data_IF_261361112210
#
_entry.id   IF_261361112210
#
_cell.length_a   1.000
_cell.length_b   1.000
_cell.length_c   1.000
_cell.angle_alpha   90.00
_cell.angle_beta   90.00
_cell.angle_gamma   90.00
#
_symmetry.space_group_name_H-M   'P 1'
#
loop_
_entity.id
_entity.type
_entity.pdbx_description
1 polymer ?
#
# COMPACT_ATOMS: atom_id res chain seq x y z
N UNK A 1 -2.76 -1.25 -1.86
CA UNK A 1 -1.54 -1.83 -0.62
C UNK A 1 -1.05 -2.40 -0.17
N UNK A 2 0.14 -2.89 0.39
CA UNK A 2 0.87 -3.81 0.94
C UNK A 2 1.12 -3.56 2.24
N UNK A 3 0.51 -3.61 3.57
CA UNK A 3 1.02 -3.12 4.58
C UNK A 3 1.27 -3.93 5.35
N UNK A 4 2.25 -3.56 5.92
CA UNK A 4 2.78 -5.16 7.41
C UNK A 4 2.06 -4.60 8.58
N UNK A 5 1.36 -3.63 9.09
CA UNK A 5 0.54 -3.17 9.96
C UNK A 5 -0.62 -4.71 10.86
N UNK A 6 0.19 -4.77 11.81
CA UNK A 6 0.18 -6.06 12.69
C UNK A 6 -0.67 -5.67 13.77
N UNK A 7 -1.56 -6.40 13.86
CA UNK A 7 -2.27 -6.63 16.05
C UNK A 7 -1.00 -6.42 16.90
N UNK A 8 -1.15 -5.66 17.86
CA UNK A 8 -0.46 -4.83 19.17
C UNK A 8 0.54 -3.46 18.55
N UNK A 9 -0.27 -2.97 17.38
CA UNK A 9 0.31 -1.75 16.79
C UNK A 9 1.52 -2.12 16.87
N UNK A 10 2.45 -2.90 16.09
CA UNK A 10 3.42 -3.19 15.29
C UNK A 10 3.18 -2.83 14.24
N UNK A 11 4.35 -1.75 13.56
CA UNK A 11 4.51 -1.19 12.66
C UNK A 11 3.41 0.27 12.66
N UNK A 12 3.93 1.36 13.46
CA UNK A 12 2.88 2.39 13.98
C UNK A 12 2.70 3.36 12.93
N UNK A 13 3.78 3.53 11.78
CA UNK A 13 4.16 4.13 10.65
C UNK A 13 3.32 3.98 9.84
N UNK A 14 3.08 2.42 9.38
CA UNK A 14 1.57 1.99 8.87
C UNK A 14 0.77 2.24 8.91
N UNK A 15 0.10 2.65 10.57
CA UNK A 15 -1.04 3.25 10.98
C UNK A 15 -1.87 4.63 10.55
N UNK A 16 -0.15 5.49 11.06
CA UNK A 16 -0.21 6.40 10.90
C UNK A 16 -0.21 6.94 9.20
N UNK A 17 0.08 6.13 8.26
CA UNK A 17 0.24 6.80 6.79
C UNK A 17 -1.46 5.78 6.24
N UNK A 18 -1.91 4.85 6.85
CA UNK A 18 -2.87 4.38 6.67
C UNK A 18 -3.80 5.56 6.93
N UNK A 19 -4.33 6.02 8.39
CA UNK A 19 -4.91 7.23 8.75
C UNK A 19 -4.98 8.50 7.76
N UNK A 20 -3.62 8.63 7.52
CA UNK A 20 -3.88 10.01 6.38
C UNK A 20 -3.97 9.39 5.07
N UNK A 21 -3.77 8.51 4.92
CA UNK A 21 -4.33 7.79 3.39
C UNK A 21 -6.04 7.70 3.45
N UNK A 22 -6.68 7.48 4.32
CA UNK A 22 -8.33 7.46 4.73
C UNK A 22 -8.49 9.03 5.01
N UNK A 23 -8.28 9.75 4.90
CA UNK A 23 -7.97 11.40 5.11
C UNK A 23 -7.56 12.24 3.18
N UNK A 24 -7.94 11.19 2.43
CA UNK A 24 -7.30 11.61 1.31
C UNK A 24 -7.93 10.36 0.22
N UNK A 25 -8.77 9.42 0.99
CA UNK A 25 -9.54 8.84 -0.02
C UNK A 25 -10.32 9.10 -0.87
N UNK A 26 -10.99 9.97 -1.19
CA UNK A 26 -11.65 10.45 -2.45
C UNK A 26 -10.72 11.10 -3.70
N UNK A 27 -9.33 11.07 -3.16
CA UNK A 27 -7.98 11.48 -4.54
C UNK A 27 -7.46 9.90 -5.04
N UNK A 28 -8.22 8.63 -4.53
CA UNK A 28 -8.17 7.17 -4.94
C UNK A 28 -8.88 6.16 -5.53
N UNK A 29 -9.38 5.46 -6.54
CA UNK A 29 -9.68 4.57 -6.26
C UNK A 29 -8.82 3.27 -5.59
N UNK A 30 -9.22 3.15 -4.58
CA UNK A 30 -8.46 2.08 -3.50
C UNK A 30 -9.17 0.61 -3.82
N UNK A 31 -8.55 0.02 -4.38
CA UNK A 31 -9.03 -2.15 -5.17
C UNK A 31 -8.56 -2.76 -3.90
N UNK A 32 -7.51 -2.27 -3.26
CA UNK A 32 -6.97 -3.31 -1.84
C UNK A 32 -6.36 -2.87 -1.09
N UNK A 33 -6.76 -3.26 0.27
CA UNK A 33 -5.45 -2.89 1.25
C UNK A 33 -5.80 -4.38 2.05
N UNK A 34 -4.42 -4.90 1.21
CA UNK A 34 -3.97 -6.17 1.69
C UNK A 34 -2.67 -6.43 2.76
N UNK A 35 -2.98 -6.99 4.13
CA UNK A 35 -1.40 -6.99 4.77
C UNK A 35 -0.60 -8.34 4.42
N UNK A 36 0.43 -7.44 4.80
CA UNK A 36 1.40 -8.32 4.50
C UNK A 36 2.79 -8.40 5.30
N UNK A 37 3.45 -9.35 5.14
CA UNK A 37 4.76 -9.24 6.71
C UNK A 37 5.31 -8.35 6.26
N UNK A 38 6.31 -7.75 7.00
CA UNK A 38 7.47 -7.35 6.86
C UNK A 38 8.30 -7.36 7.72
N UNK A 39 9.34 -6.49 8.04
CA UNK A 39 10.62 -6.30 8.73
C UNK A 39 10.40 -6.68 10.68
N UNK A 40 9.39 -5.91 11.48
CA UNK A 40 8.91 -6.54 12.68
C UNK A 40 7.70 -7.42 12.79
N UNK A 41 6.98 -7.39 11.67
CA UNK A 41 5.66 -8.21 11.87
C UNK A 41 5.89 -10.11 11.28
N UNK A 42 6.91 -10.08 10.70
CA UNK A 42 7.21 -11.67 9.69
C UNK A 42 7.53 -12.26 11.20
N UNK A 43 7.31 -13.85 10.95
CA UNK A 43 6.98 -14.91 11.74
C UNK A 43 6.41 -14.71 13.11
N UNK A 44 5.74 -13.60 13.55
CA UNK A 44 5.65 -13.58 14.77
C UNK A 44 4.11 -14.61 14.24
N UNK A 45 3.44 -15.27 15.70
CA UNK A 45 2.50 -16.09 15.67
C UNK A 45 1.05 -14.83 16.12
N UNK A 46 0.45 -14.31 15.01
CA UNK A 46 -0.60 -13.39 15.18
C UNK A 46 -2.08 -14.22 14.13
N UNK A 47 -1.84 -15.64 14.85
CA UNK A 47 -3.13 -16.36 13.66
C UNK A 47 -4.32 -16.09 13.77
N UNK A 48 -4.65 -14.70 14.30
CA UNK A 48 -6.00 -14.47 14.50
C UNK A 48 -5.76 -12.49 14.45
N UNK A 49 -6.49 -11.64 13.86
CA UNK A 49 -6.52 -10.29 14.05
C UNK A 49 -5.51 -9.44 12.72
N UNK A 50 -4.91 -9.92 12.32
CA UNK A 50 -4.24 -9.15 10.95
C UNK A 50 -5.05 -8.39 10.37
N UNK A 51 -6.25 -8.11 9.88
CA UNK A 51 -7.06 -7.47 9.56
C UNK A 51 -7.55 -6.58 10.86
N UNK A 52 -7.65 -6.61 11.94
CA UNK A 52 -8.61 -5.86 12.76
C UNK A 52 -7.74 -4.49 13.46
N UNK A 53 -6.60 -4.48 12.87
CA UNK A 53 -5.78 -3.16 12.49
C UNK A 53 -6.24 -1.95 11.35
N UNK A 54 -6.69 -2.66 9.82
CA UNK A 54 -7.36 -2.10 8.81
C UNK A 54 -8.99 -1.85 9.30
N UNK A 55 -9.55 -3.14 10.08
CA UNK A 55 -10.42 -2.73 10.67
C UNK A 55 -11.11 -1.44 11.44
N UNK A 56 -9.89 -1.35 12.51
CA UNK A 56 -10.18 -0.24 13.42
C UNK A 56 -9.60 0.95 12.65
N UNK A 57 -9.29 1.33 11.22
CA UNK A 57 -8.97 2.25 10.54
C UNK A 57 -10.01 2.61 9.96
N UNK A 58 -10.60 1.69 9.33
CA UNK A 58 -11.91 1.79 8.36
C UNK A 58 -13.14 1.91 9.44
N UNK A 59 -13.38 1.80 10.23
CA UNK A 59 -14.32 1.67 11.49
C UNK A 59 -14.16 3.80 12.38
N UNK A 60 -12.87 4.01 12.16
CA UNK A 60 -12.95 5.25 12.77
C UNK A 60 -12.74 6.72 11.57
N UNK A 61 -12.46 6.19 10.06
CA UNK A 61 -13.14 6.62 8.65
C UNK A 61 -14.75 6.59 8.65
N UNK A 62 -15.33 5.59 8.84
CA UNK A 62 -16.96 5.47 8.86
C UNK A 62 -17.44 6.59 9.74
N UNK A 63 -17.09 6.72 11.12
CA UNK A 63 -17.47 7.77 11.85
C UNK A 63 -17.49 8.99 11.52
N UNK A 64 -15.87 9.44 10.99
CA UNK A 64 -15.26 10.69 9.98
C UNK A 64 -16.37 10.87 8.58
N UNK A 65 -16.45 9.96 7.87
CA UNK A 65 -17.00 10.24 6.47
C UNK A 65 -18.18 11.33 6.30
N UNK A 66 -19.24 11.15 7.00
CA UNK A 66 -19.96 12.10 7.05
C UNK A 66 -19.31 13.65 7.31
N UNK A 67 -18.31 14.01 8.18
CA UNK A 67 -17.90 14.88 7.97
C UNK A 67 -16.72 15.56 6.89
N UNK A 68 -16.08 14.14 6.64
CA UNK A 68 -15.26 14.33 5.17
C UNK A 68 -15.92 14.89 3.63
N UNK A 69 -16.90 14.04 4.10
CA UNK A 69 -18.01 14.17 2.66
C UNK A 69 -18.72 15.82 2.74
N UNK A 70 -18.90 16.18 3.61
CA UNK A 70 -19.47 17.53 4.17
C UNK A 70 -18.39 18.52 3.42
N UNK A 71 -16.63 17.82 3.97
CA UNK A 71 -15.94 19.27 3.90
C UNK A 71 -15.69 19.30 1.86
N UNK A 72 -16.15 18.52 1.93
CA UNK A 72 -15.66 18.12 0.17
C UNK A 72 -16.86 18.44 -0.33
N UNK A 73 -17.89 18.86 0.08
CA UNK A 73 -19.54 19.25 -0.35
C UNK A 73 -20.29 18.24 -1.16
N UNK A 74 -19.95 16.66 -1.38
CA UNK A 74 -20.58 15.66 -1.56
C UNK A 74 -21.78 15.63 -0.61
N UNK A 75 -22.65 15.20 -0.98
CA UNK A 75 -24.33 14.70 0.01
C UNK A 75 -24.38 13.42 -0.20
N UNK A 76 -23.65 12.73 -1.13
CA UNK A 76 -23.76 11.17 -0.62
C UNK A 76 -22.87 10.90 -1.95
N UNK A 77 -23.23 9.23 -1.41
CA UNK A 77 -22.18 8.44 -3.16
C UNK A 77 -23.51 8.45 -4.30
N UNK A 78 -22.27 8.27 -5.07
CA UNK A 78 -22.94 8.25 -6.74
C UNK A 78 -24.32 7.85 -6.74
N UNK A 79 -24.73 6.42 -6.70
CA UNK A 79 -26.07 6.07 -6.28
C UNK A 79 -25.82 5.08 -4.70
N UNK A 80 -26.78 4.63 -4.52
CA UNK A 80 -27.47 3.58 -3.23
C UNK A 80 -26.41 2.07 -3.85
N UNK A 81 -26.73 1.97 -4.87
CA UNK A 81 -25.84 1.00 -5.66
C UNK A 81 -24.39 0.50 -6.09
N UNK A 82 -23.90 2.26 -5.80
CA UNK A 82 -22.40 2.05 -5.90
C UNK A 82 -21.89 2.24 -4.68
N UNK A 83 -22.66 1.96 -3.07
CA UNK A 83 -21.74 2.06 -2.21
C UNK A 83 -20.65 0.72 -2.24
N UNK A 84 -20.71 0.01 -3.08
CA UNK A 84 -20.40 -1.18 -3.16
C UNK A 84 -19.24 -1.05 -3.98
N UNK A 85 -19.48 0.01 -5.06
CA UNK A 85 -18.09 0.20 -6.08
C UNK A 85 -17.32 1.08 -5.76
N UNK A 86 -15.94 0.84 -6.97
CA UNK A 86 -14.94 1.71 -6.76
C UNK A 86 -15.88 3.37 -6.61
N UNK A 87 -15.22 4.22 -6.16
CA UNK A 87 -15.58 5.42 -6.04
C UNK A 87 -14.99 6.11 -7.24
N UNK A 88 -15.55 7.53 -8.61
CA UNK A 88 -14.59 8.11 -9.33
C UNK A 88 -13.52 8.86 -8.20
N UNK A 89 -12.56 9.19 -8.91
CA UNK A 89 -11.54 10.72 -8.15
C UNK A 89 -12.66 11.78 -7.58
N UNK A 90 -12.66 12.29 -6.65
CA UNK A 90 -13.26 13.47 -5.67
C UNK A 90 -14.36 13.28 -4.83
N UNK A 91 -14.44 11.64 -5.02
CA UNK A 91 -16.04 11.36 -4.24
C UNK A 91 -15.02 9.95 -3.03
N UNK A 92 -15.76 10.35 -1.78
CA UNK A 92 -15.11 9.21 -0.83
C UNK A 92 -15.72 7.72 -0.75
N UNK A 93 -15.30 6.93 -0.84
CA UNK A 93 -15.46 5.66 -1.00
C UNK A 93 -16.24 5.29 0.38
N UNK A 94 -17.38 4.70 0.29
CA UNK A 94 -17.64 4.07 1.89
C UNK A 94 -17.09 3.40 2.48
N UNK A 95 -17.78 3.25 3.69
CA UNK A 95 -16.52 2.15 4.73
C UNK A 95 -17.04 0.89 4.43
N UNK A 96 -18.50 0.35 3.88
CA UNK A 96 -18.79 -0.91 3.38
C UNK A 96 -17.39 -1.28 2.06
N UNK A 97 -17.43 -0.70 1.27
CA UNK A 97 -16.82 -0.56 -0.05
C UNK A 97 -15.53 -0.59 1.03
N UNK A 98 -14.85 -0.15 1.41
CA UNK A 98 -13.44 0.09 2.11
C UNK A 98 -12.87 -1.54 2.58
N UNK A 99 -14.19 -2.33 3.56
CA UNK A 99 -14.14 -3.71 4.03
C UNK A 99 -14.06 -4.35 2.92
N UNK A 100 -14.79 -4.28 2.21
CA UNK A 100 -14.87 -5.20 1.35
C UNK A 100 -13.14 -5.15 0.40
N UNK A 101 -12.64 -4.02 0.66
CA UNK A 101 -10.90 -4.09 0.05
C UNK A 101 -9.75 -4.80 1.15
N UNK A 102 -10.27 -4.76 2.28
CA UNK A 102 -9.29 -5.09 3.21
C UNK A 102 -9.29 -6.84 3.21
N UNK A 103 -7.94 -7.76 2.42
CA UNK A 103 -7.60 -8.98 2.43
C UNK A 103 -6.59 -8.94 3.18
N UNK A 104 -6.11 -10.36 3.37
CA UNK A 104 -5.14 -10.95 4.10
C UNK A 104 -4.02 -11.49 2.91
N UNK A 105 -3.10 -10.97 2.69
CA UNK A 105 -1.83 -11.35 1.97
C UNK A 105 -0.92 -12.31 2.78
N UNK A 106 0.29 -12.29 2.24
CA UNK A 106 1.10 -12.98 2.85
C UNK A 106 1.42 -12.26 4.22
N UNK A 107 1.48 -13.04 5.36
CA UNK A 107 2.09 -13.04 6.57
C UNK A 107 3.37 -12.79 7.21
N UNK A 108 4.45 -13.54 6.36
CA UNK A 108 5.88 -13.85 6.72
C UNK A 108 6.31 -12.89 5.06
N UNK A 109 7.68 -12.51 5.44
CA UNK A 109 8.55 -11.65 4.51
C UNK A 109 8.79 -13.29 3.44
N UNK A 110 9.53 -12.78 2.61
CA UNK A 110 10.56 -13.47 1.85
C UNK A 110 10.05 -14.21 0.17
N UNK A 111 10.54 -14.65 -0.34
CA UNK A 111 10.46 -15.05 -1.44
C UNK A 111 10.24 -16.25 -1.03
N UNK A 112 10.63 -17.52 -0.16
CA UNK A 112 10.01 -19.04 0.45
C UNK A 112 8.57 -19.03 0.31
N UNK A 113 7.91 -17.89 0.39
CA UNK A 113 6.27 -17.20 0.45
C UNK A 113 5.67 -17.09 -0.68
N UNK A 114 6.51 -17.69 -1.89
CA UNK A 114 5.82 -17.84 -3.05
C UNK A 114 6.24 -19.34 -3.54
N UNK A 115 4.98 -19.58 -4.44
CA UNK A 115 4.53 -20.80 -4.62
C UNK A 115 3.10 -21.57 -4.38
N UNK A 116 2.99 -22.71 -4.74
CA UNK A 116 1.95 -23.54 -5.27
C UNK A 116 0.70 -23.18 -4.12
N UNK A 117 1.81 -23.73 -2.58
CA UNK A 117 0.78 -23.53 -1.36
C UNK A 117 0.47 -22.26 -0.47
N UNK A 118 1.35 -20.72 -1.41
CA UNK A 118 0.98 -19.71 -0.86
C UNK A 118 0.25 -18.43 -1.35
N UNK A 119 -0.94 -19.29 -2.01
CA UNK A 119 -1.88 -18.67 -2.56
C UNK A 119 -2.44 -18.03 -1.09
N UNK A 120 -3.39 -16.40 -1.37
CA UNK A 120 -3.64 -15.60 -0.54
C UNK A 120 -4.76 -14.85 -0.98
N UNK A 121 -6.02 -14.28 -0.10
CA UNK A 121 -6.81 -13.38 -0.66
C UNK A 121 -6.26 -12.17 -1.63
N UNK A 122 -5.45 -11.84 -0.82
CA UNK A 122 -4.86 -10.53 -1.74
C UNK A 122 -4.30 -11.03 -2.79
N UNK A 123 -3.41 -11.90 -3.03
CA UNK A 123 -2.98 -12.59 -4.61
C UNK A 123 -3.63 -12.89 -5.51
N UNK A 124 -5.09 -13.87 -5.35
CA UNK A 124 -6.27 -13.81 -5.98
C UNK A 124 -6.83 -12.55 -6.61
N UNK A 125 -7.16 -11.72 -5.61
CA UNK A 125 -7.56 -10.42 -5.89
C UNK A 125 -6.41 -9.55 -6.93
N UNK A 126 -5.62 -9.54 -6.65
CA UNK A 126 -4.47 -8.63 -7.85
C UNK A 126 -4.53 -9.48 -9.01
N UNK A 127 -4.59 -10.69 -9.43
CA UNK A 127 -4.57 -11.43 -10.68
C UNK A 127 -6.21 -11.27 -11.24
N UNK A 128 -7.32 -10.97 -10.40
CA UNK A 128 -8.58 -10.57 -10.82
C UNK A 128 -8.97 -9.26 -11.24
N UNK A 129 -8.29 -8.42 -10.80
CA UNK A 129 -7.92 -7.14 -10.62
C UNK A 129 -6.92 -6.88 -11.89
N UNK A 130 -6.61 -7.43 -12.01
CA UNK A 130 -5.48 -7.02 -13.48
C UNK A 130 -6.32 -8.33 -14.81
N UNK A 131 -7.47 -8.91 -14.61
CA UNK A 131 -8.18 -9.49 -15.67
C UNK A 131 -9.19 -8.45 -15.71
N UNK A 132 -9.43 -7.76 -15.07
CA UNK A 132 -10.69 -6.59 -15.57
C UNK A 132 -10.20 -5.66 -16.40
N UNK A 133 -11.49 -5.45 -17.35
CA UNK A 133 -11.08 -4.28 -18.56
C UNK A 133 -11.25 -2.89 -18.55
N UNK A 134 -9.90 -2.71 -17.53
CA UNK A 134 -9.60 -1.01 -17.48
C UNK A 134 -7.95 -0.93 -17.91
N UNK A 135 -8.02 0.05 -19.00
CA UNK A 135 -6.42 0.14 -19.20
C UNK A 135 -5.72 0.85 -18.16
N UNK A 136 -6.73 1.75 -17.42
CA UNK A 136 -5.64 2.35 -16.42
C UNK A 136 -4.65 1.62 -15.86
N UNK A 137 -3.38 2.36 -15.25
CA UNK A 137 -2.26 1.34 -14.50
C UNK A 137 -3.00 1.11 -12.90
N UNK A 138 -2.81 -0.33 -12.23
CA UNK A 138 -2.39 -0.63 -11.14
C UNK A 138 -1.44 -0.57 -10.56
N UNK A 139 -1.45 0.50 -9.15
CA UNK A 139 -0.03 0.85 -8.18
C UNK A 139 -0.32 -0.16 -7.13
N UNK A 140 0.86 -0.71 -7.43
CA UNK A 140 0.80 -1.32 -5.91
C UNK A 140 1.82 -0.65 -5.24
N UNK A 141 1.68 -0.26 -4.01
CA UNK A 141 2.08 0.37 -2.56
C UNK A 141 2.78 -0.95 -1.68
N UNK A 142 3.74 -0.92 -1.64
CA UNK A 142 4.05 -1.80 -0.56
C UNK A 142 5.43 -1.34 0.35
N UNK A 143 4.48 -1.19 1.40
CA UNK A 143 4.89 -0.46 3.03
C UNK A 143 5.53 -2.26 3.71
N UNK A 144 4.86 -2.86 3.48
CA UNK A 144 5.48 -4.47 3.93
C UNK A 144 6.83 -4.80 3.12
N UNK A 145 6.31 -6.07 2.67
CA UNK A 145 6.86 -7.17 1.79
C UNK A 145 6.42 -7.10 0.69
N UNK A 146 6.77 -7.11 -0.54
CA UNK A 146 6.09 -7.47 -1.80
C UNK A 146 5.92 -8.54 -1.94
N UNK A 147 5.76 -9.54 -1.42
CA UNK A 147 6.05 -11.23 -1.47
C UNK A 147 4.18 -11.70 -1.95
N UNK A 148 3.44 -10.60 -1.82
CA UNK A 148 1.98 -11.17 -2.42
C UNK A 148 1.66 -10.73 -3.69
N UNK A 149 2.56 -9.60 -4.27
CA UNK A 149 2.32 -9.33 -5.57
C UNK A 149 3.18 -10.32 -6.18
N UNK A 150 4.03 -10.82 -5.35
CA UNK A 150 5.21 -11.83 -6.44
C UNK A 150 4.38 -12.97 -6.83
N UNK A 151 3.66 -13.33 -5.27
CA UNK A 151 2.70 -14.49 -5.69
C UNK A 151 1.73 -14.55 -6.70
N UNK A 152 1.54 -13.42 -7.25
CA UNK A 152 0.36 -13.00 -7.97
C UNK A 152 0.93 -13.37 -9.33
N UNK A 153 2.33 -12.68 -9.76
CA UNK A 153 2.82 -13.04 -10.55
C UNK A 153 3.30 -14.58 -10.96
N UNK A 154 3.51 -15.36 -9.68
CA UNK A 154 3.48 -16.54 -9.80
C UNK A 154 2.90 -17.27 -10.22
N UNK A 155 1.42 -17.25 -9.73
CA UNK A 155 0.49 -17.58 -10.44
C UNK A 155 0.23 -17.49 -11.76
N UNK A 156 0.11 -16.26 -12.40
CA UNK A 156 -0.30 -16.02 -13.52
C UNK A 156 1.08 -16.45 -14.27
N UNK A 157 2.61 -17.04 -13.98
CA UNK A 157 3.50 -17.37 -15.01
C UNK A 157 3.03 -19.16 -14.86
N UNK A 158 2.21 -20.03 -14.02
CA UNK A 158 2.38 -20.64 -13.84
C UNK A 158 0.97 -21.24 -15.13
N UNK A 159 0.28 -20.34 -15.08
CA UNK A 159 -1.23 -20.52 -15.85
C UNK A 159 -1.74 -19.65 -17.29
N UNK A 160 -0.51 -19.33 -17.61
CA UNK A 160 -0.74 -18.48 -18.61
C UNK A 160 0.48 -18.67 -19.72
N UNK A 161 0.39 -17.90 -20.97
CA UNK A 161 1.33 -17.73 -21.77
C UNK A 161 2.55 -16.50 -21.57
N UNK A 162 3.78 -16.42 -21.77
CA UNK A 162 4.68 -15.14 -21.85
C UNK A 162 4.31 -14.64 -22.09
N UNK A 163 3.37 -14.08 -23.58
CA UNK A 163 2.34 -12.77 -23.74
C UNK A 163 1.63 -12.64 -22.74
N UNK A 164 0.65 -13.27 -22.26
CA UNK A 164 0.04 -13.00 -21.13
C UNK A 164 0.35 -12.41 -20.23
N UNK A 165 1.80 -13.32 -19.52
CA UNK A 165 2.60 -12.85 -18.23
C UNK A 165 2.99 -11.38 -18.54
N UNK A 166 3.37 -10.80 -20.01
CA UNK A 166 3.79 -9.54 -19.88
C UNK A 166 2.18 -8.64 -20.06
N UNK A 167 1.68 -8.99 -20.70
CA UNK A 167 0.59 -7.89 -20.51
C UNK A 167 -0.05 -8.00 -19.09
N UNK A 168 -0.04 -8.76 -18.28
CA UNK A 168 0.09 -8.60 -17.06
C UNK A 168 0.62 -7.78 -16.15
N UNK A 169 2.21 -8.16 -16.47
CA UNK A 169 3.35 -7.30 -15.83
C UNK A 169 3.22 -5.35 -16.06
N UNK A 170 2.43 -5.19 -17.43
CA UNK A 170 2.40 -4.01 -17.63
C UNK A 170 1.48 -3.29 -17.36
N UNK A 171 0.05 -3.52 -17.01
CA UNK A 171 -1.08 -3.30 -16.08
C UNK A 171 0.04 -2.55 -14.76
N UNK A 172 0.98 -3.24 -13.99
CA UNK A 172 1.26 -3.30 -13.04
C UNK A 172 2.23 -2.00 -12.79
N UNK A 173 2.23 -0.82 -11.30
CA UNK A 173 3.47 0.06 -11.08
C UNK A 173 3.51 -0.10 -10.15
N UNK A 174 4.82 -0.69 -9.53
CA UNK A 174 5.06 -0.72 -8.34
C UNK A 174 6.23 0.07 -7.58
N UNK A 175 5.33 0.28 -6.07
CA UNK A 175 6.62 1.61 -5.67
C UNK A 175 6.67 0.58 -4.12
N UNK A 176 7.80 0.39 -4.14
CA UNK A 176 8.05 -0.30 -2.28
C UNK A 176 8.86 0.73 -2.02
N UNK A 177 8.69 0.60 -0.33
CA UNK A 177 9.43 1.10 0.70
C UNK A 177 10.48 0.82 1.18
N UNK A 178 11.86 0.50 0.61
CA UNK A 178 12.65 -0.22 0.84
C UNK A 178 12.80 -1.66 0.17
N UNK A 179 13.51 -2.76 0.46
CA UNK A 179 13.35 -4.37 0.84
C UNK A 179 12.75 -4.68 1.67
N UNK A 180 11.21 -4.99 2.18
CA UNK A 180 11.26 -5.80 3.21
C UNK A 180 10.86 -6.88 3.09
N UNK A 181 11.58 -7.90 1.98
CA UNK A 181 10.89 -9.30 2.14
C UNK A 181 11.87 -9.84 2.38
N UNK A 182 13.13 -9.14 2.50
CA UNK A 182 14.33 -10.09 3.87
C UNK A 182 14.78 -8.94 5.56
N UNK A 183 15.06 -9.98 6.27
CA UNK A 183 15.58 -9.17 7.75
C UNK A 183 16.35 -8.46 7.78
N UNK A 184 15.84 -7.23 8.61
CA UNK A 184 16.35 -5.81 8.62
C UNK A 184 17.93 -5.94 8.93
N UNK A 185 18.72 -6.58 9.12
CA UNK A 185 20.30 -6.73 9.42
C UNK A 185 20.59 -7.38 8.03
N UNK A 186 19.92 -7.99 7.18
CA UNK A 186 20.53 -8.63 6.11
C UNK A 186 19.73 -7.91 4.89
N UNK A 187 19.23 -6.69 4.65
CA UNK A 187 18.53 -6.18 3.62
C UNK A 187 19.46 -5.96 2.29
N UNK A 188 20.87 -5.75 2.78
CA UNK A 188 21.52 -5.57 1.38
C UNK A 188 22.62 -7.21 0.95
N UNK A 189 22.27 -7.78 1.89
CA UNK A 189 23.07 -9.46 1.54
C UNK A 189 22.19 -10.16 1.08
N UNK A 190 21.07 -10.37 1.63
CA UNK A 190 20.21 -11.63 1.36
C UNK A 190 19.18 -11.27 -0.07
N UNK A 191 19.66 -10.64 -1.00
CA UNK A 191 18.94 -10.44 -2.06
C UNK A 191 18.43 -11.67 -2.90
N UNK A 192 19.02 -12.68 -2.92
CA UNK A 192 18.36 -13.70 -3.75
C UNK A 192 17.21 -14.45 -3.01
N UNK A 193 16.94 -13.96 -1.86
CA UNK A 193 15.89 -14.41 -0.68
C UNK A 193 14.84 -13.34 -0.57
N UNK A 194 14.82 -12.32 -1.38
CA UNK A 194 14.03 -11.07 -1.36
C UNK A 194 13.16 -11.87 -2.91
N UNK A 195 11.59 -11.44 -2.83
CA UNK A 195 10.94 -11.40 -3.86
C UNK A 195 11.15 -10.21 -4.93
N UNK A 196 11.90 -8.86 -4.46
CA UNK A 196 11.92 -8.21 -5.64
C UNK A 196 13.17 -8.22 -6.38
N UNK A 197 14.30 -9.19 -5.71
CA UNK A 197 15.08 -9.42 -7.11
C UNK A 197 14.51 -10.18 -7.69
N UNK A 198 13.68 -11.04 -8.21
CA UNK A 198 13.12 -11.14 -9.34
C UNK A 198 12.77 -10.28 -10.26
N UNK A 199 11.77 -9.38 -9.42
CA UNK A 199 10.82 -8.58 -10.47
C UNK A 199 11.42 -7.58 -10.92
N UNK A 200 12.98 -6.60 -10.40
CA UNK A 200 13.67 -6.12 -10.45
C UNK A 200 15.02 -6.60 -11.40
N UNK A 201 15.21 -7.58 -11.59
CA UNK A 201 16.30 -8.31 -12.58
C UNK A 201 15.64 -8.89 -13.92
N UNK A 202 14.51 -9.94 -13.58
CA UNK A 202 14.34 -10.81 -14.37
C UNK A 202 12.87 -10.57 -15.03
N UNK A 203 12.04 -9.62 -14.75
CA UNK A 203 10.81 -8.67 -15.35
C UNK A 203 10.90 -7.21 -15.61
N UNK A 204 12.06 -6.46 -15.21
CA UNK A 204 12.20 -5.03 -15.26
C UNK A 204 11.87 -4.62 -17.12
N UNK A 205 11.45 -4.94 -17.98
CA UNK A 205 11.92 -4.97 -18.98
C UNK A 205 9.58 -4.90 -19.06
N UNK A 206 8.98 -5.60 -18.44
CA UNK A 206 7.47 -4.83 -18.69
C UNK A 206 7.30 -4.99 -17.33
N UNK A 207 7.68 -4.61 -16.33
CA UNK A 207 7.21 -4.57 -14.90
C UNK A 207 8.22 -2.88 -14.73
N UNK A 208 7.00 -2.01 -14.14
CA UNK A 208 7.53 -0.37 -13.88
C UNK A 208 7.85 -0.99 -12.68
N UNK A 209 8.89 -0.85 -11.76
CA UNK A 209 9.51 -0.36 -10.18
C UNK A 209 9.91 0.36 -9.76
N UNK A 210 9.57 1.14 -9.12
CA UNK A 210 9.93 2.39 -7.99
C UNK A 210 10.68 1.43 -6.74
N UNK A 211 12.10 1.95 -6.55
CA UNK A 211 12.59 1.23 -5.27
C UNK A 211 12.90 2.80 -4.40
N UNK A 212 12.05 2.79 -3.34
CA UNK A 212 12.41 4.15 -2.53
C UNK A 212 13.31 3.57 -1.04
N UNK A 213 14.70 3.74 -1.19
CA UNK A 213 15.50 3.75 -0.24
C UNK A 213 15.73 5.14 0.83
N UNK A 214 15.14 6.20 -0.07
CA UNK A 214 15.69 7.60 0.68
C UNK A 214 14.59 8.50 1.21
N UNK A 215 13.18 8.35 0.51
CA UNK A 215 12.25 9.41 0.58
C UNK A 215 11.56 9.27 1.91
N UNK A 216 11.32 7.83 2.23
CA UNK A 216 11.06 6.99 3.72
C UNK A 216 11.79 7.39 4.90
N UNK A 217 12.86 7.73 4.54
CA UNK A 217 14.06 8.31 5.75
C UNK A 217 13.48 9.69 5.99
N UNK A 218 13.56 10.27 4.97
CA UNK A 218 13.30 12.17 4.83
C UNK A 218 12.00 12.01 5.77
N UNK A 219 10.87 11.41 5.28
CA UNK A 219 9.46 11.40 5.64
C UNK A 219 9.75 11.09 7.02
N UNK A 220 10.41 10.75 7.94
CA UNK A 220 10.53 9.75 9.43
C UNK A 220 11.26 11.39 10.05
N UNK A 221 12.38 11.35 9.27
CA UNK A 221 13.45 12.64 10.11
C UNK A 221 12.49 13.72 10.06
N UNK A 222 11.44 14.14 9.03
CA UNK A 222 10.58 15.63 8.91
C UNK A 222 9.25 15.59 10.26
N UNK A 223 8.60 13.58 10.26
CA UNK A 223 7.82 14.01 10.68
C UNK A 223 7.92 14.25 12.60
N UNK A 224 9.74 13.42 12.54
CA UNK A 224 10.35 13.11 14.18
C UNK A 224 10.12 14.79 14.72
N UNK A 225 10.57 15.77 13.64
CA UNK A 225 11.15 16.67 13.82
C UNK A 225 10.37 17.99 13.95
N UNK A 226 9.20 17.40 13.53
CA UNK A 226 7.97 18.68 13.63
C UNK A 226 6.50 17.57 14.49
N UNK A 227 7.20 16.44 15.11
CA UNK A 227 6.38 15.73 16.02
C UNK A 227 4.97 16.27 17.05
N UNK A 228 5.66 17.88 17.48
CA UNK A 228 4.47 18.52 18.21
C UNK A 228 3.42 19.15 17.39
N UNK A 229 3.62 19.23 15.78
CA UNK A 229 2.63 19.56 15.05
C UNK A 229 1.62 18.31 14.90
N UNK A 230 2.13 17.30 14.74
CA UNK A 230 0.94 15.79 14.61
C UNK A 230 0.20 15.98 15.81
N UNK A 231 0.74 16.47 17.07
CA UNK A 231 0.01 16.28 18.26
C UNK A 231 -0.88 16.84 18.42
N UNK A 232 -0.44 18.27 17.82
CA UNK A 232 -1.57 19.82 17.97
C UNK A 232 -2.56 19.60 17.18
N UNK A 233 -2.35 18.57 15.68
CA UNK A 233 -3.19 19.13 14.72
C UNK A 233 -4.03 17.91 14.08
N UNK A 234 -3.30 16.31 14.28
CA UNK A 234 -4.00 15.28 14.09
C UNK A 234 -4.18 14.83 15.25
N UNK A 235 -3.49 13.95 16.45
CA UNK A 235 -3.66 13.60 17.19
C UNK A 235 -5.13 13.74 18.23
N UNK A 236 -6.11 13.09 18.47
CA UNK A 236 -7.47 13.31 19.52
C UNK A 236 -8.30 13.70 18.37
N UNK A 237 -8.20 14.29 16.94
CA UNK A 237 -9.26 15.19 16.19
C UNK A 237 -9.84 14.32 14.98
N UNK A 238 -10.88 13.73 15.20
CA UNK A 238 -12.05 13.19 15.08
C UNK A 238 -11.88 11.89 15.67
N UNK A 239 -12.65 10.65 14.55
CA UNK A 239 -12.36 9.18 15.06
C UNK A 239 -10.98 9.13 14.63
N UNK A 240 -10.47 9.36 13.18
CA UNK A 240 -9.01 8.68 12.37
C UNK A 240 -8.11 9.40 13.52
N UNK A 241 -7.95 10.65 13.72
CA UNK A 241 -6.89 11.07 15.11
C UNK A 241 -6.77 10.87 16.70
N UNK A 242 -8.06 9.77 16.75
CA UNK A 242 -7.94 9.36 18.14
C UNK A 242 -7.37 8.37 18.33
N UNK A 243 -7.06 7.37 16.65
CA UNK A 243 -6.51 6.16 16.92
C UNK A 243 -5.19 6.77 16.05
N UNK A 244 -4.65 7.67 15.87
CA UNK A 244 -3.34 8.29 15.69
C UNK A 244 -2.02 7.74 16.54
N UNK A 245 -1.21 6.80 16.54
CA UNK A 245 -0.62 6.39 16.78
C UNK A 245 0.58 7.69 17.80
N UNK A 246 0.89 7.30 19.13
CA UNK A 246 1.73 8.07 19.60
C UNK A 246 3.53 7.38 19.90
N UNK A 247 3.68 7.54 18.61
CA UNK A 247 5.14 7.44 17.98
C UNK A 247 5.50 8.17 17.06
N UNK A 248 6.97 8.51 17.63
CA UNK A 248 7.36 10.09 17.07
C UNK A 248 8.84 9.89 16.50
N UNK A 249 8.70 8.12 15.96
CA UNK A 249 10.35 7.69 15.53
C UNK A 249 10.21 7.25 14.30
N UNK A 250 9.21 6.92 13.94
CA UNK A 250 9.21 6.70 12.10
C UNK A 250 7.65 7.28 11.56
N UNK A 251 7.64 8.43 11.89
CA UNK A 251 6.69 8.93 11.56
C UNK A 251 6.05 9.24 10.32
N UNK A 252 5.08 8.17 10.10
CA UNK A 252 4.37 8.09 8.25
C UNK A 252 5.72 7.77 7.21
N UNK A 253 6.01 6.80 7.82
CA UNK A 253 7.20 5.92 7.10
C UNK A 253 6.99 5.60 5.46
N UNK A 254 5.80 5.51 5.74
CA UNK A 254 4.69 4.35 4.12
C UNK A 254 3.88 5.88 3.39
N UNK A 255 4.05 7.10 3.94
CA UNK A 255 3.61 7.77 3.08
C UNK A 255 4.16 9.15 1.93
N UNK A 256 5.40 8.48 2.04
CA UNK A 256 5.61 9.05 0.12
C UNK A 256 5.41 7.41 -0.71
N UNK A 257 4.73 6.57 -0.47
CA UNK A 257 4.10 5.75 -1.57
C UNK A 257 3.51 6.32 -2.01
N UNK A 258 2.09 6.66 -1.73
CA UNK A 258 1.07 7.19 -2.22
C UNK A 258 0.77 8.74 -2.18
N UNK A 259 1.84 9.46 -1.77
CA UNK A 259 2.34 11.02 -2.04
C UNK A 259 2.52 10.95 -3.69
N UNK A 260 3.63 9.79 -3.93
CA UNK A 260 4.06 9.52 -5.28
C UNK A 260 2.85 9.68 -6.41
N UNK A 261 1.51 9.07 -6.26
CA UNK A 261 0.66 8.85 -6.98
C UNK A 261 -0.29 9.72 -6.99
N UNK A 262 -0.58 10.21 -5.72
CA UNK A 262 -1.41 11.63 -5.88
C UNK A 262 -1.80 12.41 -6.49
N UNK A 263 -2.66 12.88 -6.99
CA UNK A 263 -3.05 13.75 -8.33
C UNK A 263 -3.21 15.53 -7.57
N UNK A 264 -1.92 15.78 -7.68
CA UNK A 264 -1.99 17.03 -7.28
C UNK A 264 -1.04 18.29 -8.26
N UNK A 265 -1.18 17.77 -9.58
CA UNK A 265 -0.94 18.34 -10.65
C UNK A 265 0.79 18.64 -10.84
N UNK A 266 1.56 18.20 -9.86
CA UNK A 266 2.92 18.46 -9.98
C UNK A 266 3.61 18.05 -11.09
N UNK A 267 3.35 16.38 -11.17
CA UNK A 267 4.37 15.42 -12.11
C UNK A 267 3.39 14.24 -12.61
N UNK A 268 3.26 13.61 -13.26
CA UNK A 268 3.06 12.59 -13.65
C UNK A 268 3.42 11.23 -13.07
N UNK A 269 2.75 10.41 -12.53
CA UNK A 269 3.44 9.53 -11.33
C UNK A 269 4.40 8.24 -12.58
N UNK A 270 3.99 8.38 -13.37
CA UNK A 270 5.00 7.56 -14.64
C UNK A 270 6.09 7.89 -15.60
N UNK A 271 6.08 9.05 -14.95
CA UNK A 271 7.18 9.45 -15.37
C UNK A 271 8.47 9.66 -14.14
N UNK A 272 9.37 8.49 -13.99
CA UNK A 272 10.04 8.70 -13.13
C UNK A 272 10.87 9.64 -12.26
N UNK A 273 11.03 10.73 -13.04
CA UNK A 273 12.52 11.76 -12.86
C UNK A 273 11.33 12.88 -12.76
N UNK A 274 10.02 13.12 -12.50
CA UNK A 274 9.22 14.42 -12.19
C UNK A 274 9.40 14.07 -10.56
N UNK A 275 9.36 15.47 -10.47
CA UNK A 275 9.41 15.73 -8.57
C UNK A 275 7.94 15.32 -8.36
N UNK A 276 7.69 14.90 -7.43
CA UNK A 276 6.53 14.91 -6.66
C UNK A 276 6.84 15.27 -5.10
N UNK A 277 5.60 14.87 -4.77
CA UNK A 277 5.55 15.03 -2.88
C UNK A 277 6.26 13.85 -2.32
N UNK A 278 5.96 12.57 -3.03
CA UNK A 278 6.70 11.59 -2.77
C UNK A 278 8.20 11.07 -3.38
N UNK A 279 8.89 12.43 -3.48
CA UNK A 279 10.04 12.35 -4.20
C UNK A 279 10.36 12.51 -5.60
N UNK A 280 11.36 11.72 -6.64
CA UNK A 280 11.75 11.37 -7.83
C UNK A 280 12.50 10.36 -8.13
N UNK A 281 12.51 9.28 -8.70
CA UNK A 281 13.39 8.34 -9.10
C UNK A 281 14.31 8.91 -10.45
N UNK A 282 15.39 7.83 -10.28
CA UNK A 282 16.51 7.98 -11.79
C UNK A 282 16.24 6.55 -11.67
N UNK A 283 16.33 6.11 -13.04
CA UNK A 283 16.44 4.80 -13.71
C UNK A 283 18.28 4.77 -13.22
N UNK A 284 17.88 3.21 -13.19
CA UNK A 284 19.28 2.50 -12.77
C UNK A 284 19.28 0.76 -12.66
N UNK A 285 20.40 0.44 -13.20
CA UNK A 285 19.72 -1.43 -13.10
C UNK A 285 19.91 -1.46 -11.82
N UNK A 286 19.26 -2.57 -11.66
CA UNK A 286 18.89 -2.95 -10.66
C UNK A 286 20.06 -4.10 -10.00
#
# INVERSE_FOLDING_TARGET
VLTDIAPGDIEPDDMESMIRLMAHADLFEVEALITSGGWNSSGRAYPVGWKDSLSRTINAYEKDLPNLMKRSSQEGFMSVEDELKAQEIGYWPSADYMRSRAMLGSLELGRHMIGENNRSEGSDHIVKLADEADDRPIWILAWGGANTFAQAIWQVQQDRSPEQVKEFLRKFRVYTITDQDVPWGERHSNYPYSSHYEMRRDLSEDLMFFWDESAWLSQNAIGSSNWKEYVEHIQGHGNLGSIYPNYKWGVEGDTPSYLHVLPNGLHDPSVPEMAGWGGYFRWGKG
#
